data_IF_447256910797
#
_entry.id   IF_447256910797
#
_cell.length_a   1.000
_cell.length_b   1.000
_cell.length_c   1.000
_cell.angle_alpha   90.00
_cell.angle_beta   90.00
_cell.angle_gamma   90.00
#
_symmetry.space_group_name_H-M   'P 1'
#
loop_
_entity.id
_entity.type
_entity.pdbx_description
1 polymer ?
#
# COMPACT_ATOMS: atom_id res chain seq x y z
N UNK A 1 -10.61 4.65 -8.05
CA UNK A 1 -11.30 4.73 -6.65
C UNK A 1 -11.33 3.32 -6.41
N UNK A 2 -10.81 2.55 -5.48
CA UNK A 2 -11.79 1.43 -4.87
C UNK A 2 -13.46 1.61 -4.23
N UNK A 3 -13.84 0.23 -4.66
CA UNK A 3 -15.34 -0.33 -4.65
C UNK A 3 -15.92 0.39 -3.26
N UNK A 4 -15.17 0.20 -2.06
CA UNK A 4 -15.30 0.98 -0.80
C UNK A 4 -15.20 2.60 -0.50
N UNK A 5 -15.09 3.23 -1.46
CA UNK A 5 -15.77 4.49 -1.28
C UNK A 5 -16.48 4.99 -2.43
N UNK A 6 -17.70 6.25 -1.54
CA UNK A 6 -18.15 6.97 -2.55
C UNK A 6 -17.59 8.43 -2.35
N UNK A 7 -18.36 9.21 -3.10
CA UNK A 7 -17.94 10.13 -3.80
C UNK A 7 -19.08 11.51 -3.17
N UNK A 8 -19.26 12.39 -2.18
CA UNK A 8 -20.18 12.69 -1.11
C UNK A 8 -20.16 13.68 -2.05
N UNK A 9 -19.77 14.06 -3.13
CA UNK A 9 -20.00 15.86 -3.61
C UNK A 9 -20.74 15.70 -4.99
N UNK A 10 -20.93 14.25 -5.44
CA UNK A 10 -21.75 14.18 -6.53
C UNK A 10 -22.99 13.12 -6.34
N UNK A 11 -23.98 13.28 -6.33
CA UNK A 11 -25.23 12.82 -6.06
C UNK A 11 -25.93 12.31 -7.09
N UNK A 12 -26.65 11.56 -7.38
CA UNK A 12 -27.87 11.26 -7.91
C UNK A 12 -29.31 10.37 -6.84
N UNK A 13 -30.05 11.62 -7.09
CA UNK A 13 -31.48 11.48 -6.36
C UNK A 13 -30.93 11.78 -4.74
N UNK A 14 -30.50 12.92 -4.52
CA UNK A 14 -29.49 12.59 -2.88
C UNK A 14 -28.40 12.13 -2.23
N UNK A 15 -28.38 10.57 -3.22
CA UNK A 15 -27.38 10.06 -3.04
C UNK A 15 -25.98 9.74 -3.11
N UNK A 16 -25.08 10.06 -2.42
CA UNK A 16 -23.63 10.26 -3.13
C UNK A 16 -23.53 8.84 -3.93
N UNK A 17 -22.75 8.94 -4.86
CA UNK A 17 -22.29 7.70 -5.89
C UNK A 17 -21.43 6.94 -5.76
N UNK A 18 -21.21 5.58 -6.17
CA UNK A 18 -19.75 5.13 -6.00
C UNK A 18 -19.07 5.59 -6.62
N UNK A 19 -17.88 6.22 -5.79
CA UNK A 19 -16.38 6.52 -6.34
C UNK A 19 -15.83 5.77 -7.56
N UNK A 20 -15.96 4.62 -7.41
CA UNK A 20 -15.62 3.27 -8.47
C UNK A 20 -16.33 4.02 -10.10
N UNK A 21 -17.79 4.21 -10.32
CA UNK A 21 -18.47 3.58 -10.98
C UNK A 21 -18.13 5.30 -11.86
N UNK A 22 -18.20 6.56 -10.81
CA UNK A 22 -18.07 7.71 -11.22
C UNK A 22 -16.86 7.66 -12.27
N UNK A 23 -15.42 7.24 -11.49
CA UNK A 23 -14.46 7.35 -11.89
C UNK A 23 -13.67 6.44 -12.94
N UNK A 24 -14.47 5.11 -12.72
CA UNK A 24 -14.28 4.62 -13.81
C UNK A 24 -14.92 4.93 -15.49
N UNK A 25 -16.26 5.21 -15.33
CA UNK A 25 -17.42 5.90 -16.54
C UNK A 25 -16.55 7.13 -17.05
N UNK A 26 -15.96 8.03 -16.15
CA UNK A 26 -15.15 9.26 -16.29
C UNK A 26 -14.21 8.83 -17.69
N UNK A 27 -12.89 7.76 -16.70
CA UNK A 27 -11.95 7.30 -17.42
C UNK A 27 -12.38 7.26 -18.97
N UNK A 28 -13.62 6.32 -19.19
CA UNK A 28 -13.78 5.65 -20.00
C UNK A 28 -14.46 6.54 -21.27
N UNK A 29 -15.61 7.31 -20.86
CA UNK A 29 -15.79 8.31 -21.65
C UNK A 29 -14.94 9.52 -22.15
N UNK A 30 -14.09 10.23 -21.07
CA UNK A 30 -13.30 10.99 -21.85
C UNK A 30 -11.80 10.57 -22.41
N UNK A 31 -11.01 9.81 -21.65
CA UNK A 31 -9.31 9.51 -21.74
C UNK A 31 -8.96 8.44 -22.89
N UNK A 32 -10.08 7.10 -22.48
CA UNK A 32 -9.97 6.07 -22.87
C UNK A 32 -10.73 6.06 -24.84
N UNK A 33 -11.74 6.96 -25.04
CA UNK A 33 -11.80 7.49 -26.45
C UNK A 33 -10.60 7.90 -26.86
N UNK A 34 -9.83 8.96 -26.48
CA UNK A 34 -8.89 9.41 -26.98
C UNK A 34 -7.87 8.39 -27.10
N UNK A 35 -7.68 7.29 -25.87
CA UNK A 35 -6.68 6.04 -26.03
C UNK A 35 -7.24 5.11 -27.37
N UNK A 36 -8.06 4.88 -27.60
CA UNK A 36 -8.66 3.82 -28.63
C UNK A 36 -8.49 4.57 -30.17
N UNK A 37 -8.86 5.51 -30.14
CA UNK A 37 -8.48 6.18 -31.61
C UNK A 37 -7.09 6.39 -31.37
N UNK A 38 -6.21 6.14 -30.99
CA UNK A 38 -4.59 6.04 -30.83
C UNK A 38 -4.11 4.75 -31.07
N UNK A 39 -5.23 4.04 -31.28
CA UNK A 39 -5.11 2.26 -31.18
C UNK A 39 -4.14 2.14 -30.04
N UNK A 40 -4.73 2.52 -29.21
CA UNK A 40 -4.39 1.95 -27.33
C UNK A 40 -5.00 1.52 -27.08
N UNK A 41 -4.44 0.34 -25.78
CA UNK A 41 -5.39 -0.55 -24.74
C UNK A 41 -5.44 0.68 -23.63
N UNK A 42 -6.73 0.47 -22.99
CA UNK A 42 -7.28 0.89 -22.18
C UNK A 42 -7.04 0.29 -20.60
N UNK A 43 -6.20 0.26 -19.69
CA UNK A 43 -5.69 -0.37 -18.58
C UNK A 43 -5.85 0.11 -16.93
N UNK A 44 -6.97 -0.59 -16.33
CA UNK A 44 -6.74 -0.18 -15.28
C UNK A 44 -6.39 -0.80 -14.30
N UNK A 45 -6.21 -0.17 -13.20
CA UNK A 45 -5.50 -1.22 -11.94
C UNK A 45 -6.57 -1.52 -10.51
N UNK A 46 -7.22 -2.31 -10.41
CA UNK A 46 -8.69 -3.03 -9.75
C UNK A 46 -8.08 -2.83 -8.06
N UNK A 47 -8.35 -1.56 -7.50
CA UNK A 47 -7.74 -1.87 -6.02
C UNK A 47 -9.23 -2.25 -4.92
N UNK A 48 -8.64 -2.83 -3.53
CA UNK A 48 -8.92 -2.83 -2.89
C UNK A 48 -9.97 -4.19 -3.10
N UNK A 49 -10.55 -5.14 -4.20
CA UNK A 49 -11.30 -6.41 -4.10
C UNK A 49 -10.93 -6.94 -3.24
N UNK A 50 -11.72 -7.93 -2.60
CA UNK A 50 -11.62 -8.94 -1.65
C UNK A 50 -12.47 -10.59 -1.83
N UNK A 51 -13.06 -10.49 -2.89
CA UNK A 51 -13.78 -11.66 -3.36
C UNK A 51 -14.06 -11.50 -4.76
N UNK A 52 -14.60 -12.40 -5.79
CA UNK A 52 -15.23 -12.88 -6.93
C UNK A 52 -15.72 -12.07 -7.39
N UNK A 53 -17.26 -12.18 -6.28
CA UNK A 53 -18.02 -11.07 -6.76
C UNK A 53 -17.71 -9.55 -7.11
N UNK A 54 -16.67 -8.92 -6.64
CA UNK A 54 -15.98 -7.92 -6.25
C UNK A 54 -15.61 -7.34 -7.98
N UNK A 55 -14.86 -8.19 -8.32
CA UNK A 55 -14.33 -8.47 -9.38
C UNK A 55 -15.46 -9.11 -10.59
N UNK A 56 -16.63 -9.36 -10.53
CA UNK A 56 -17.50 -9.57 -11.24
C UNK A 56 -18.34 -8.44 -11.66
N UNK A 57 -18.45 -7.38 -10.42
CA UNK A 57 -19.01 -5.87 -10.25
C UNK A 57 -18.12 -5.72 -11.43
N UNK A 58 -17.07 -5.59 -11.36
CA UNK A 58 -15.91 -4.74 -12.32
C UNK A 58 -16.60 -4.68 -13.99
N UNK A 59 -16.41 -6.65 -13.78
CA UNK A 59 -16.15 -7.06 -15.52
C UNK A 59 -17.98 -6.71 -15.74
N UNK A 60 -18.92 -6.22 -15.52
CA UNK A 60 -20.28 -5.86 -15.66
C UNK A 60 -20.20 -4.66 -15.94
N UNK A 61 -19.40 -3.32 -14.96
CA UNK A 61 -19.44 -2.06 -14.91
C UNK A 61 -19.03 -1.61 -16.49
N UNK A 62 -17.70 -2.37 -17.17
CA UNK A 62 -16.64 -2.22 -18.01
C UNK A 62 -17.80 -2.21 -19.24
N UNK A 63 -18.41 -3.91 -19.10
CA UNK A 63 -19.29 -4.63 -20.30
C UNK A 63 -20.48 -3.38 -20.32
N UNK A 64 -21.37 -2.51 -19.22
CA UNK A 64 -22.20 -1.68 -19.47
C UNK A 64 -21.39 -0.48 -20.07
N UNK A 65 -20.52 0.18 -19.41
CA UNK A 65 -20.03 0.84 -20.10
C UNK A 65 -19.42 1.17 -21.40
N UNK A 66 -18.55 0.11 -21.96
CA UNK A 66 -18.23 -0.21 -23.32
C UNK A 66 -19.47 -0.33 -24.31
N UNK A 67 -20.87 -1.07 -23.92
CA UNK A 67 -21.84 -1.33 -24.57
C UNK A 67 -22.87 0.10 -24.85
N UNK A 68 -22.71 0.90 -24.23
CA UNK A 68 -23.39 1.98 -24.01
C UNK A 68 -22.69 3.19 -24.83
N UNK A 69 -21.41 3.28 -25.12
CA UNK A 69 -20.23 4.00 -25.24
C UNK A 69 -20.09 3.34 -26.90
N UNK A 70 -20.78 3.51 -28.34
CA UNK A 70 -20.45 3.14 -29.52
C UNK A 70 -18.91 3.19 -30.08
N UNK A 71 -18.28 4.44 -29.28
CA UNK A 71 -16.73 4.54 -29.82
C UNK A 71 -15.82 3.49 -29.34
N UNK A 72 -16.67 2.82 -28.26
CA UNK A 72 -15.31 2.05 -27.38
C UNK A 72 -15.80 0.31 -27.43
N UNK A 73 -17.12 0.19 -28.32
CA UNK A 73 -17.35 -1.19 -28.63
C UNK A 73 -16.72 -2.52 -29.20
N UNK A 74 -15.05 -1.64 -29.87
CA UNK A 74 -14.14 -3.05 -30.22
C UNK A 74 -12.80 -2.79 -29.16
N UNK A 75 -13.16 -1.55 -28.53
CA UNK A 75 -11.77 -1.34 -27.61
C UNK A 75 -11.06 -2.18 -26.61
N UNK A 76 -10.21 -2.27 -26.83
CA UNK A 76 -9.26 -3.43 -25.45
C UNK A 76 -9.57 -2.90 -24.34
N UNK A 77 -10.25 -2.73 -23.30
CA UNK A 77 -10.23 -2.45 -22.00
C UNK A 77 -9.94 -3.57 -20.92
N UNK A 78 -8.98 -3.36 -20.06
CA UNK A 78 -7.96 -4.49 -19.17
C UNK A 78 -8.50 -4.10 -17.62
N UNK A 79 -8.45 -5.33 -17.05
CA UNK A 79 -8.15 -4.71 -15.85
C UNK A 79 -7.05 -5.62 -14.94
N UNK A 80 -6.02 -5.22 -14.00
CA UNK A 80 -4.93 -5.92 -13.31
C UNK A 80 -5.97 -5.40 -11.98
N UNK A 81 -5.88 -6.83 -11.11
CA UNK A 81 -6.01 -6.75 -9.75
C UNK A 81 -5.44 -6.69 -8.82
N UNK A 82 -5.18 -6.52 -8.22
CA UNK A 82 -4.47 -5.46 -6.82
C UNK A 82 -4.85 -6.86 -6.12
N UNK A 83 -3.71 -7.46 -5.40
CA UNK A 83 -3.47 -8.42 -4.55
C UNK A 83 -3.24 -7.69 -3.61
N UNK A 84 -3.74 -6.94 -2.68
CA UNK A 84 -3.35 -6.30 -1.37
C UNK A 84 -4.09 -6.41 0.09
N UNK A 85 -5.21 -7.22 0.24
CA UNK A 85 -5.39 -8.12 1.14
C UNK A 85 -5.62 -9.70 1.16
N UNK A 86 -5.88 -10.18 2.74
CA UNK A 86 -5.92 -11.43 3.20
C UNK A 86 -6.76 -12.06 2.49
N UNK A 87 -8.21 -12.01 2.41
CA UNK A 87 -9.02 -12.74 1.55
C UNK A 87 -8.76 -13.21 -0.05
N UNK A 88 -8.33 -11.47 -0.42
CA UNK A 88 -7.84 -11.93 -1.92
C UNK A 88 -7.23 -13.00 -2.19
N UNK A 89 -5.98 -13.08 -1.50
CA UNK A 89 -4.94 -14.18 -1.69
C UNK A 89 -5.41 -15.42 -1.82
N UNK A 90 -6.31 -15.59 -1.33
CA UNK A 90 -7.11 -17.28 -1.01
C UNK A 90 -7.80 -16.92 -2.36
N UNK A 91 -8.27 -16.12 -2.85
CA UNK A 91 -9.74 -16.37 -4.00
C UNK A 91 -9.05 -15.64 -5.00
N UNK A 92 -7.90 -15.71 -5.36
CA UNK A 92 -6.93 -15.21 -6.26
C UNK A 92 -7.22 -15.11 -7.91
N UNK A 93 -7.37 -16.86 -7.66
CA UNK A 93 -7.83 -17.45 -9.53
C UNK A 93 -8.77 -17.73 -9.70
N UNK A 94 -10.47 -17.27 -8.55
CA UNK A 94 -11.59 -16.99 -8.86
C UNK A 94 -11.54 -15.99 -9.86
N UNK A 95 -11.07 -14.78 -8.36
CA UNK A 95 -11.39 -12.94 -9.10
C UNK A 95 -10.89 -13.10 -10.45
N UNK A 96 -9.17 -13.91 -10.46
CA UNK A 96 -8.92 -13.39 -12.22
C UNK A 96 -10.05 -13.73 -13.37
N UNK A 97 -10.39 -15.11 -12.97
CA UNK A 97 -11.91 -15.92 -13.89
C UNK A 97 -13.07 -15.11 -13.36
N UNK A 98 -13.38 -14.46 -12.64
CA UNK A 98 -14.89 -13.68 -12.57
C UNK A 98 -14.55 -11.90 -13.00
N UNK A 99 -13.27 -11.32 -13.27
CA UNK A 99 -12.74 -10.46 -14.30
C UNK A 99 -13.02 -10.51 -15.60
N UNK A 100 -13.07 -11.74 -16.27
CA UNK A 100 -13.96 -12.94 -17.27
C UNK A 100 -12.73 -12.41 -18.40
N UNK A 101 -13.49 -11.33 -19.64
CA UNK A 101 -12.65 -10.78 -21.41
C UNK A 101 -11.78 -9.51 -21.00
N UNK A 102 -11.78 -9.20 -19.64
CA UNK A 102 -11.33 -7.88 -19.26
C UNK A 102 -10.29 -7.91 -17.83
N UNK A 103 -10.04 -9.37 -17.60
CA UNK A 103 -8.84 -9.49 -16.75
C UNK A 103 -7.44 -9.70 -17.70
N UNK A 104 -6.34 -8.64 -17.26
CA UNK A 104 -5.44 -8.78 -17.66
C UNK A 104 -4.17 -9.60 -17.02
N UNK A 105 -4.31 -9.34 -15.40
CA UNK A 105 -3.43 -10.16 -14.50
C UNK A 105 -3.49 -9.90 -13.13
N UNK A 106 -2.38 -10.27 -12.30
CA UNK A 106 -2.67 -9.46 -10.80
C UNK A 106 -1.12 -8.92 -10.39
N UNK A 107 -1.49 -7.90 -9.30
CA UNK A 107 -0.09 -7.07 -8.72
C UNK A 107 -0.41 -7.43 -7.15
N UNK A 108 1.23 -8.06 -7.26
CA UNK A 108 1.76 -7.61 -6.03
C UNK A 108 1.50 -6.48 -5.26
N UNK A 109 0.63 -6.18 -4.15
CA UNK A 109 0.50 -5.04 -3.59
C UNK A 109 0.74 -4.98 -2.39
N UNK A 110 2.21 -5.09 -2.10
CA UNK A 110 2.98 -5.54 -0.17
C UNK A 110 2.47 -5.22 0.67
N UNK A 111 2.40 -3.21 0.75
CA UNK A 111 2.08 -2.75 1.91
C UNK A 111 0.46 -2.73 2.66
N UNK A 112 -0.35 -2.14 1.34
CA UNK A 112 -2.07 -2.68 2.10
C UNK A 112 -2.15 -3.87 2.12
N UNK A 113 -1.45 -4.93 1.92
CA UNK A 113 -1.72 -6.41 2.04
C UNK A 113 -0.68 -7.19 3.61
N UNK A 114 0.85 -6.62 3.54
CA UNK A 114 1.00 -6.20 5.21
C UNK A 114 0.51 -5.73 6.27
N UNK A 115 -0.69 -4.95 6.17
CA UNK A 115 -1.53 -4.01 6.80
C UNK A 115 -2.50 -5.15 6.96
N UNK A 116 -3.03 -5.84 6.34
CA UNK A 116 -4.15 -6.42 6.11
C UNK A 116 -4.20 -7.95 6.96
N UNK A 117 -2.70 -8.42 6.57
CA UNK A 117 -2.60 -9.69 7.16
C UNK A 117 -2.61 -9.48 9.24
N UNK A 118 -1.86 -7.71 9.37
CA UNK A 118 -1.68 -7.47 10.57
C UNK A 118 -2.77 -7.54 11.18
N UNK A 119 -3.67 -6.65 10.72
CA UNK A 119 -5.16 -6.91 10.94
C UNK A 119 -5.79 -7.89 11.36
N UNK A 120 -5.80 -9.07 10.42
CA UNK A 120 -6.30 -10.49 10.56
C UNK A 120 -5.73 -11.04 12.32
N UNK A 121 -4.32 -10.74 12.69
CA UNK A 121 -3.82 -11.38 13.46
C UNK A 121 -3.69 -10.69 14.62
N UNK A 122 -3.92 -9.32 14.53
CA UNK A 122 -3.95 -8.42 15.84
C UNK A 122 -4.06 -8.87 17.34
N UNK A 123 -5.16 -9.46 16.88
CA UNK A 123 -5.82 -10.06 18.47
C UNK A 123 -5.11 -11.34 19.50
N UNK A 124 -3.83 -11.78 18.11
CA UNK A 124 -3.26 -12.87 18.81
C UNK A 124 -1.80 -12.37 19.28
N UNK A 125 -1.08 -12.86 20.82
CA UNK A 125 -0.03 -12.47 21.20
C UNK A 125 1.38 -12.95 20.07
N UNK A 126 1.28 -14.63 19.95
CA UNK A 126 2.22 -15.43 19.18
C UNK A 126 2.00 -14.52 17.96
N UNK A 127 1.70 -13.55 17.48
CA UNK A 127 1.81 -13.00 15.97
C UNK A 127 2.42 -11.79 16.16
N UNK A 128 2.82 -11.34 17.29
CA UNK A 128 2.89 -9.71 17.42
C UNK A 128 4.46 -9.45 16.70
N UNK A 129 4.23 -8.60 15.13
CA UNK A 129 5.24 -8.34 14.57
C UNK A 129 6.48 -7.72 14.79
N UNK A 130 7.38 -7.92 14.33
CA UNK A 130 8.95 -7.15 14.98
C UNK A 130 8.69 -5.94 14.25
N UNK A 131 9.98 -5.00 14.03
CA UNK A 131 10.32 -3.82 13.77
C UNK A 131 9.58 -3.94 12.09
N UNK A 132 8.70 -2.66 11.39
CA UNK A 132 8.33 -2.62 10.76
C UNK A 132 9.44 -2.81 8.75
N UNK A 133 10.83 -2.59 8.75
CA UNK A 133 11.93 -2.96 8.46
C UNK A 133 12.53 -4.24 8.28
N UNK A 134 12.15 -5.56 9.57
CA UNK A 134 12.53 -6.14 9.46
C UNK A 134 11.52 -7.38 8.90
N UNK A 135 9.97 -6.68 8.22
CA UNK A 135 9.56 -7.95 7.36
C UNK A 135 9.39 -7.83 5.98
N UNK A 136 10.40 -8.18 5.79
CA UNK A 136 10.83 -8.11 3.82
C UNK A 136 10.25 -9.53 3.67
N UNK A 137 10.49 -9.66 2.01
CA UNK A 137 9.81 -10.45 1.34
C UNK A 137 10.57 -11.86 1.36
N UNK A 138 11.56 -11.17 1.55
CA UNK A 138 12.54 -12.42 1.33
C UNK A 138 12.85 -12.90 2.59
N UNK A 139 12.46 -12.64 3.88
CA UNK A 139 13.26 -12.87 4.82
C UNK A 139 11.38 -13.60 5.76
N UNK A 140 10.27 -13.52 4.88
CA UNK A 140 9.27 -14.11 5.45
C UNK A 140 9.11 -15.03 4.71
N UNK A 141 8.66 -16.15 5.04
CA UNK A 141 7.73 -17.17 4.14
C UNK A 141 6.88 -17.30 3.11
N UNK A 142 5.97 -17.08 4.24
CA UNK A 142 4.51 -16.59 3.70
C UNK A 142 4.18 -15.46 2.85
N UNK A 143 5.16 -14.55 2.94
CA UNK A 143 4.83 -13.49 2.04
C UNK A 143 5.37 -14.06 0.55
N UNK A 144 6.53 -14.29 0.35
CA UNK A 144 7.29 -14.97 -0.49
C UNK A 144 6.04 -15.93 -1.48
N UNK A 145 5.32 -17.11 -0.45
CA UNK A 145 4.66 -18.12 -0.84
C UNK A 145 3.40 -17.53 -1.61
N UNK A 146 2.85 -16.49 -1.70
CA UNK A 146 1.96 -15.26 -1.41
C UNK A 146 2.34 -14.76 -3.20
N UNK A 147 3.45 -14.57 -3.22
CA UNK A 147 3.90 -13.62 -4.13
C UNK A 147 4.21 -14.61 -5.68
N UNK A 148 4.87 -16.21 -5.48
CA UNK A 148 4.77 -17.28 -5.92
C UNK A 148 3.72 -17.67 -6.67
N UNK A 149 2.65 -18.16 -5.26
CA UNK A 149 1.49 -18.53 -5.56
C UNK A 149 0.27 -17.28 -6.80
N UNK A 150 1.01 -16.12 -6.50
CA UNK A 150 0.19 -15.53 -7.23
C UNK A 150 0.74 -15.17 -8.88
N UNK A 151 2.14 -15.11 -9.28
CA UNK A 151 2.82 -15.83 -10.67
C UNK A 151 2.38 -17.45 -10.98
N UNK A 152 2.25 -18.17 -10.22
CA UNK A 152 1.74 -19.66 -10.79
C UNK A 152 0.37 -19.47 -11.39
N UNK A 153 -0.37 -18.78 -10.45
CA UNK A 153 -2.27 -18.50 -10.96
C UNK A 153 -1.91 -18.02 -12.12
N UNK A 154 -0.99 -16.69 -12.42
CA UNK A 154 -0.90 -15.53 -13.87
C UNK A 154 -0.54 -16.72 -15.05
N UNK A 155 0.71 -17.31 -14.59
CA UNK A 155 1.58 -18.55 -15.61
C UNK A 155 0.28 -19.68 -16.34
N UNK A 156 -0.59 -19.98 -14.84
CA UNK A 156 -1.46 -21.21 -15.31
C UNK A 156 -2.74 -20.54 -16.29
N UNK A 157 -2.92 -19.37 -16.30
CA UNK A 157 -4.14 -18.92 -16.93
C UNK A 157 -3.77 -17.73 -18.19
N UNK A 158 -2.13 -18.08 -18.41
CA UNK A 158 -1.45 -16.76 -19.48
C UNK A 158 -2.15 -15.40 -19.14
N UNK A 159 -1.80 -14.64 -17.87
CA UNK A 159 -2.30 -13.66 -17.44
C UNK A 159 -0.99 -13.16 -17.00
N UNK A 160 -0.91 -11.90 -16.72
CA UNK A 160 0.03 -11.16 -16.40
C UNK A 160 0.66 -10.58 -14.93
N UNK A 161 1.35 -11.15 -14.67
CA UNK A 161 2.11 -11.22 -12.82
C UNK A 161 3.08 -9.83 -12.82
N UNK A 162 2.34 -8.73 -11.80
CA UNK A 162 3.23 -7.46 -11.96
C UNK A 162 3.93 -7.54 -10.51
N UNK A 163 4.82 -7.23 -10.15
CA UNK A 163 5.43 -6.93 -8.80
C UNK A 163 5.03 -6.02 -8.53
N UNK A 164 5.92 -5.56 -7.34
CA UNK A 164 5.50 -4.21 -6.43
C UNK A 164 6.30 -3.12 -6.30
N UNK A 165 5.34 -2.03 -5.76
CA UNK A 165 5.91 -0.70 -5.88
C UNK A 165 7.42 -0.35 -5.56
N UNK A 166 8.64 0.06 -6.02
CA UNK A 166 9.68 0.49 -5.39
C UNK A 166 9.39 1.92 -5.20
N UNK A 167 9.70 1.70 -3.87
CA UNK A 167 9.15 3.29 -3.24
C UNK A 167 10.14 4.06 -3.11
N UNK A 168 11.24 4.37 -3.40
CA UNK A 168 12.49 5.11 -2.88
C UNK A 168 12.28 6.37 -4.30
N UNK A 169 12.56 7.57 -3.38
CA UNK A 169 12.53 9.00 -4.08
C UNK A 169 13.79 9.12 -4.39
N UNK A 170 14.20 9.91 -5.43
CA UNK A 170 15.06 10.72 -5.95
C UNK A 170 16.10 11.45 -4.95
N UNK A 171 17.29 11.57 -4.42
CA UNK A 171 17.51 12.65 -4.10
C UNK A 171 18.67 13.89 -4.54
N UNK A 172 19.08 14.58 -4.05
CA UNK A 172 20.16 15.75 -4.55
C UNK A 172 21.80 14.81 -4.00
N UNK A 173 21.70 14.20 -3.57
CA UNK A 173 22.53 12.98 -3.20
C UNK A 173 23.20 11.82 -4.11
N UNK A 174 23.80 12.31 -4.60
CA UNK A 174 24.03 10.99 -5.71
C UNK A 174 24.39 9.61 -5.47
N UNK A 175 24.95 9.51 -4.49
CA UNK A 175 25.37 8.02 -3.15
C UNK A 175 24.24 7.80 -2.64
N UNK A 176 23.46 8.35 -2.15
CA UNK A 176 21.60 8.02 -1.89
C UNK A 176 21.21 7.41 -2.66
N UNK A 177 21.45 8.02 -4.48
CA UNK A 177 20.95 7.87 -5.43
C UNK A 177 21.13 6.21 -5.85
N UNK A 178 22.52 6.42 -5.57
CA UNK A 178 23.04 4.39 -5.74
C UNK A 178 22.58 3.80 -5.28
N UNK A 179 22.72 4.02 -3.59
CA UNK A 179 22.16 2.72 -2.78
C UNK A 179 21.06 2.55 -3.06
N UNK A 180 19.86 3.14 -3.59
CA UNK A 180 18.44 3.55 -3.83
C UNK A 180 18.57 2.74 -5.07
N UNK A 181 18.99 2.53 -5.96
CA UNK A 181 19.36 1.65 -7.26
C UNK A 181 20.04 0.31 -7.19
N UNK A 182 20.85 0.31 -5.93
CA UNK A 182 21.13 -0.91 -5.51
C UNK A 182 20.14 -2.37 -4.89
N UNK A 183 19.06 -1.06 -3.97
CA UNK A 183 18.42 -1.98 -3.17
C UNK A 183 17.14 -2.14 -4.68
N UNK A 184 16.77 -1.52 -5.25
CA UNK A 184 15.72 -1.62 -6.31
C UNK A 184 16.01 -2.38 -7.26
N UNK A 185 17.15 -2.70 -7.50
CA UNK A 185 17.48 -3.87 -8.19
C UNK A 185 18.30 -5.26 -8.18
N UNK A 186 18.31 -5.32 -6.73
CA UNK A 186 18.15 -6.95 -6.08
C UNK A 186 16.72 -7.02 -6.06
N UNK A 187 15.46 -6.05 -5.18
CA UNK A 187 14.32 -6.13 -5.04
C UNK A 187 14.08 -6.86 -6.40
N UNK A 188 13.84 -6.32 -7.88
CA UNK A 188 13.55 -6.92 -9.01
C UNK A 188 14.19 -7.72 -9.59
N UNK A 189 15.33 -8.22 -9.21
CA UNK A 189 16.05 -9.34 -9.39
C UNK A 189 14.84 -10.99 -8.87
N UNK A 190 14.84 -10.34 -7.44
CA UNK A 190 14.10 -11.94 -6.78
C UNK A 190 12.91 -11.46 -7.79
N UNK A 191 11.88 -10.23 -7.82
CA UNK A 191 10.73 -10.56 -8.77
C UNK A 191 10.94 -10.94 -9.87
N UNK A 192 11.75 -11.13 -10.54
CA UNK A 192 11.71 -11.63 -11.97
C UNK A 192 12.40 -13.12 -11.96
N UNK A 193 13.17 -13.77 -10.84
CA UNK A 193 13.69 -14.78 -10.76
C UNK A 193 12.35 -15.68 -10.62
N UNK A 194 11.45 -15.12 -9.72
CA UNK A 194 10.33 -15.65 -9.63
C UNK A 194 9.09 -15.64 -10.91
N UNK A 195 9.34 -15.26 -11.80
CA UNK A 195 8.95 -14.86 -12.70
C UNK A 195 7.74 -14.16 -12.71
N UNK A 196 7.66 -12.66 -12.18
CA UNK A 196 7.07 -11.59 -12.58
C UNK A 196 7.67 -10.73 -14.06
N UNK A 197 6.75 -10.20 -14.54
CA UNK A 197 7.55 -9.43 -15.92
C UNK A 197 7.26 -8.29 -15.74
N UNK A 198 6.66 -7.21 -14.88
CA UNK A 198 6.94 -5.53 -14.61
C UNK A 198 6.81 -5.29 -13.09
N UNK A 199 7.36 -4.24 -13.00
CA UNK A 199 7.01 -4.40 -11.70
C UNK A 199 6.38 -2.75 -11.56
N UNK A 200 6.20 -1.65 -10.32
CA UNK A 200 6.24 -0.10 -10.42
C UNK A 200 7.42 0.17 -9.33
N UNK A 201 7.41 1.57 -9.73
CA UNK A 201 8.04 2.94 -9.74
C UNK A 201 7.36 3.79 -8.87
N UNK A 202 7.74 4.56 -7.67
CA UNK A 202 7.16 5.76 -7.13
C UNK A 202 7.39 7.04 -8.25
N UNK A 203 8.83 6.55 -8.60
CA UNK A 203 8.82 7.83 -9.46
C UNK A 203 10.00 7.27 -10.71
N UNK A 204 9.77 8.27 -11.64
CA UNK A 204 10.51 7.80 -13.03
C UNK A 204 11.89 7.74 -12.75
N UNK A 205 12.33 8.16 -12.33
CA UNK A 205 13.92 8.26 -11.71
C UNK A 205 14.44 7.12 -11.79
N UNK A 206 13.87 6.48 -11.04
CA UNK A 206 14.24 4.80 -10.48
C UNK A 206 13.77 4.32 -11.32
N UNK A 207 13.39 4.21 -13.04
CA UNK A 207 12.42 3.20 -13.78
C UNK A 207 13.51 2.33 -14.48
N UNK A 208 14.84 2.75 -14.86
CA UNK A 208 15.46 2.19 -15.62
C UNK A 208 16.18 1.07 -14.68
N UNK A 209 16.94 0.85 -13.43
CA UNK A 209 17.16 0.07 -11.87
C UNK A 209 16.06 -1.24 -11.52
N UNK A 210 15.34 -0.30 -12.05
CA UNK A 210 13.80 -1.68 -11.71
C UNK A 210 13.70 -2.30 -13.20
N UNK A 211 13.41 -1.49 -14.31
CA UNK A 211 13.24 -2.53 -15.27
C UNK A 211 14.13 -3.36 -15.97
N UNK A 212 15.65 -3.14 -15.43
CA UNK A 212 16.79 -4.05 -15.63
C UNK A 212 16.78 -5.72 -15.57
N UNK A 213 16.48 -5.71 -14.32
CA UNK A 213 16.33 -7.53 -13.91
C UNK A 213 15.40 -7.88 -14.91
N UNK A 214 14.27 -7.61 -15.50
CA UNK A 214 13.21 -7.84 -15.91
C UNK A 214 13.64 -8.07 -17.55
N UNK A 215 14.45 -7.21 -18.33
CA UNK A 215 14.98 -7.31 -19.18
C UNK A 215 16.01 -8.41 -19.49
N UNK A 216 17.00 -8.17 -18.78
CA UNK A 216 18.00 -9.47 -18.77
C UNK A 216 17.43 -10.72 -18.49
N UNK A 217 16.78 -11.04 -17.80
CA UNK A 217 15.81 -12.32 -17.84
C UNK A 217 15.41 -12.67 -18.72
N UNK A 218 14.67 -12.01 -19.53
CA UNK A 218 13.88 -12.15 -20.73
C UNK A 218 14.83 -12.25 -21.87
N UNK A 219 15.74 -11.71 -21.82
CA UNK A 219 16.93 -11.82 -22.97
C UNK A 219 18.12 -12.95 -23.05
N UNK A 220 17.95 -13.55 -21.74
CA UNK A 220 18.72 -14.47 -21.50
C UNK A 220 17.41 -15.77 -21.94
N UNK A 221 16.52 -15.68 -22.45
CA UNK A 221 15.25 -16.78 -22.77
C UNK A 221 15.18 -17.32 -21.73
N UNK A 222 15.36 -17.33 -20.01
CA UNK A 222 14.68 -17.96 -19.08
C UNK A 222 13.33 -18.08 -18.86
N UNK A 223 13.04 -19.15 -18.74
CA UNK A 223 11.06 -19.47 -18.82
C UNK A 223 10.99 -20.10 -17.86
N UNK A 224 9.68 -19.93 -16.89
CA UNK A 224 9.18 -20.81 -15.96
C UNK A 224 9.14 -21.73 -16.14
N UNK A 225 9.78 -22.75 -14.86
CA UNK A 225 9.55 -24.10 -14.80
C UNK A 225 7.62 -24.65 -14.33
N UNK A 226 7.67 -26.19 -15.30
CA UNK A 226 5.96 -26.27 -15.17
C UNK A 226 5.79 -26.40 -13.51
N UNK A 227 6.53 -26.47 -12.61
CA UNK A 227 6.35 -26.42 -11.42
C UNK A 227 6.14 -25.07 -10.68
N UNK A 228 6.29 -24.05 -11.57
CA UNK A 228 6.28 -22.98 -10.93
C UNK A 228 4.75 -22.06 -11.76
N UNK A 229 4.45 -23.01 -12.52
CA UNK A 229 3.12 -22.94 -12.85
C UNK A 229 1.83 -23.60 -11.74
N UNK A 230 2.42 -23.90 -10.66
CA UNK A 230 1.79 -24.75 -9.73
C UNK A 230 0.92 -23.97 -8.58
N UNK A 231 0.04 -23.95 -8.34
CA UNK A 231 0.01 -22.54 -6.98
C UNK A 231 0.13 -23.42 -6.07
N UNK A 232 -0.46 -24.92 -5.69
CA UNK A 232 -0.42 -25.83 -4.56
C UNK A 232 1.40 -26.04 -4.09
N UNK A 233 2.11 -25.56 -4.78
CA UNK A 233 3.48 -25.56 -4.76
C UNK A 233 3.79 -24.49 -3.28
N UNK A 234 3.04 -23.68 -3.61
CA UNK A 234 3.32 -22.23 -2.82
C UNK A 234 2.50 -22.13 -1.15
N UNK A 235 2.05 -23.17 -0.30
CA UNK A 235 1.31 -22.99 0.60
C UNK A 235 1.21 -21.77 1.36
N UNK A 236 0.01 -21.15 1.59
CA UNK A 236 0.37 -20.11 2.42
C UNK A 236 -0.17 -20.32 3.91
N UNK A 237 0.57 -20.00 4.84
CA UNK A 237 0.44 -20.63 6.58
C UNK A 237 0.92 -19.50 6.95
N UNK A 238 -0.02 -18.41 7.59
CA UNK A 238 0.70 -16.81 8.06
C UNK A 238 1.47 -17.47 9.43
N UNK A 239 2.47 -16.68 9.66
CA UNK A 239 3.76 -17.14 11.10
C UNK A 239 4.00 -15.63 11.07
N UNK A 240 4.47 -15.66 12.63
CA UNK A 240 4.99 -14.37 13.22
C UNK A 240 6.32 -14.12 12.30
N UNK A 241 6.65 -13.01 11.27
CA UNK A 241 7.83 -12.36 10.89
C UNK A 241 9.11 -12.70 11.92
N UNK A 242 10.40 -12.89 11.56
CA UNK A 242 11.38 -13.11 12.52
C UNK A 242 11.79 -11.26 12.61
N UNK A 243 12.28 -11.11 13.30
CA UNK A 243 13.18 -9.76 13.42
C UNK A 243 12.85 -9.53 14.74
N UNK A 244 13.23 -7.99 15.64
CA UNK A 244 13.97 -7.15 16.64
C UNK A 244 12.76 -6.69 16.75
N UNK A 245 11.78 -6.31 18.08
CA UNK A 245 10.74 -5.41 18.37
C UNK A 245 11.10 -4.52 18.94
N UNK A 246 11.04 -3.34 18.47
CA UNK A 246 12.43 -2.27 19.29
C UNK A 246 11.02 -0.73 19.90
N UNK A 247 11.82 0.13 20.79
CA UNK A 247 11.23 1.19 21.08
C UNK A 247 11.07 1.95 19.77
N UNK A 248 12.91 1.93 19.09
CA UNK A 248 13.12 2.86 17.99
C UNK A 248 12.35 2.75 16.64
N UNK A 249 11.69 1.25 16.36
CA UNK A 249 10.84 0.88 15.29
C UNK A 249 9.78 1.45 15.81
N UNK A 250 9.01 1.42 17.31
CA UNK A 250 7.81 2.29 17.34
C UNK A 250 8.22 4.01 17.21
N UNK A 251 9.19 4.31 17.52
CA UNK A 251 9.26 6.05 17.04
C UNK A 251 9.69 6.01 15.64
N UNK A 252 9.68 5.28 14.67
CA UNK A 252 9.94 5.47 13.32
C UNK A 252 8.53 5.34 12.92
N UNK A 253 7.75 4.96 13.09
CA UNK A 253 5.94 4.52 12.63
C UNK A 253 5.26 5.51 13.30
N UNK A 254 5.50 5.93 14.42
CA UNK A 254 5.02 7.25 14.52
C UNK A 254 5.19 8.39 14.20
N UNK A 255 6.70 8.27 13.63
CA UNK A 255 7.18 9.71 12.67
C UNK A 255 6.53 9.66 11.30
N UNK A 256 6.39 7.86 10.34
CA UNK A 256 5.92 7.88 9.61
C UNK A 256 4.05 8.45 9.40
N UNK A 257 3.83 8.07 10.67
CA UNK A 257 2.21 8.05 10.88
C UNK A 257 2.18 10.02 10.51
N UNK A 258 2.87 10.10 11.63
CA UNK A 258 2.54 12.21 11.65
C UNK A 258 2.34 12.84 10.29
N UNK A 259 4.06 12.38 9.95
CA UNK A 259 4.12 13.04 8.68
C UNK A 259 3.46 12.52 7.55
N UNK A 260 2.56 11.74 6.97
CA UNK A 260 1.77 11.09 6.44
C UNK A 260 0.39 11.88 6.85
N UNK A 261 0.15 11.82 8.01
CA UNK A 261 -0.96 12.45 8.48
C UNK A 261 -1.08 14.30 7.96
N UNK A 262 -0.08 14.77 8.76
CA UNK A 262 0.60 16.41 7.82
C UNK A 262 -0.17 16.60 6.42
N UNK A 263 0.93 15.88 5.86
CA UNK A 263 0.94 15.53 3.97
C UNK A 263 -0.69 15.17 3.32
N UNK A 264 -1.55 14.44 4.03
CA UNK A 264 -2.80 14.57 4.17
C UNK A 264 -3.91 15.53 4.37
N UNK A 265 -3.54 16.27 5.69
CA UNK A 265 -4.12 16.86 6.02
C UNK A 265 -4.23 18.87 4.84
N UNK A 266 -3.02 18.75 3.97
CA UNK A 266 -2.51 19.59 3.17
C UNK A 266 -2.97 19.01 1.74
N UNK A 267 -3.75 18.02 1.56
CA UNK A 267 -4.20 16.96 0.58
C UNK A 267 -3.43 16.71 -0.02
N UNK A 268 -2.00 15.95 0.44
CA UNK A 268 -1.35 15.19 -0.41
C UNK A 268 -2.03 13.52 -0.34
N UNK A 269 -2.21 12.81 -0.64
CA UNK A 269 -1.99 11.55 -0.85
C UNK A 269 -1.36 10.49 -0.49
N UNK A 270 -0.11 10.99 -0.50
CA UNK A 270 1.39 10.33 -0.31
C UNK A 270 2.81 11.50 -0.28
N UNK A 271 3.63 11.07 0.78
CA UNK A 271 4.51 12.14 1.54
C UNK A 271 5.97 11.34 1.18
N UNK A 272 6.64 11.72 0.46
CA UNK A 272 8.00 11.66 0.86
C UNK A 272 8.98 11.69 2.14
N UNK A 273 9.79 10.66 2.92
CA UNK A 273 9.77 10.50 4.37
C UNK A 273 11.26 10.30 4.23
N UNK A 274 12.31 11.32 4.59
CA UNK A 274 13.65 10.74 4.05
C UNK A 274 14.46 10.72 5.70
N UNK A 275 13.72 10.66 6.82
CA UNK A 275 14.22 10.55 8.09
C UNK A 275 13.70 9.45 9.42
N UNK A 276 13.60 8.28 8.35
CA UNK A 276 12.69 6.72 9.06
C UNK A 276 13.61 6.15 10.17
N UNK A 277 15.10 6.39 9.62
CA UNK A 277 16.18 6.01 10.90
C UNK A 277 16.79 6.97 11.68
N UNK A 278 16.54 8.46 11.60
CA UNK A 278 17.37 9.20 12.36
C UNK A 278 18.40 9.92 11.82
N UNK A 279 18.64 9.45 10.84
CA UNK A 279 19.93 10.41 9.83
C UNK A 279 19.12 10.83 8.29
N UNK A 280 19.18 12.14 8.95
CA UNK A 280 18.44 13.00 7.35
C UNK A 280 19.79 12.86 6.28
N UNK A 281 19.31 12.65 5.30
CA UNK A 281 19.81 12.69 4.27
C UNK A 281 20.74 11.73 3.70
N UNK A 282 20.69 10.64 4.62
CA UNK A 282 21.61 9.27 4.48
C UNK A 282 21.10 8.18 4.35
N UNK A 283 20.10 8.41 3.58
CA UNK A 283 18.55 7.23 3.09
C UNK A 283 18.01 7.86 1.82
N UNK A 284 17.47 6.98 1.12
CA UNK A 284 16.49 7.70 0.42
C UNK A 284 15.31 8.00 0.74
N UNK A 285 14.43 8.91 0.46
CA UNK A 285 13.22 9.14 0.96
C UNK A 285 12.59 8.15 0.45
N UNK A 286 11.84 7.69 1.11
CA UNK A 286 10.39 6.79 0.81
C UNK A 286 9.40 7.48 0.56
N UNK A 287 8.26 6.77 -0.63
CA UNK A 287 6.92 7.60 -0.67
C UNK A 287 6.29 6.58 0.07
N UNK A 288 5.77 6.92 0.97
CA UNK A 288 4.72 6.87 2.16
C UNK A 288 3.23 7.32 2.16
N UNK A 289 2.28 6.21 1.96
CA UNK A 289 0.77 6.34 1.90
C UNK A 289 -0.16 5.79 2.72
N UNK A 290 -1.31 5.83 2.62
CA UNK A 290 -2.15 5.36 3.18
C UNK A 290 -2.02 4.20 3.91
N UNK A 291 -1.45 3.08 2.91
CA UNK A 291 -1.04 1.44 3.51
C UNK A 291 -0.05 1.21 4.23
N UNK A 292 1.07 2.25 4.65
CA UNK A 292 1.87 2.05 5.15
C UNK A 292 1.82 3.40 6.60
N UNK A 293 0.63 4.06 6.15
CA UNK A 293 0.63 4.75 7.75
C UNK A 293 -0.55 3.93 8.69
N UNK A 294 -1.21 2.84 7.83
CA UNK A 294 -1.88 1.77 8.24
C UNK A 294 -0.82 0.42 9.22
N UNK A 295 -0.05 0.30 8.06
CA UNK A 295 1.40 -0.81 8.66
C UNK A 295 1.82 -0.37 10.26
N UNK A 296 2.17 0.93 10.18
CA UNK A 296 2.71 1.97 11.24
C UNK A 296 1.32 2.15 12.09
N UNK A 297 0.13 2.25 11.81
CA UNK A 297 -0.68 2.22 13.31
C UNK A 297 -1.12 1.02 13.81
N UNK A 298 -1.15 0.06 13.14
CA UNK A 298 -1.51 -1.59 13.43
C UNK A 298 -0.48 -2.09 13.90
N UNK A 299 1.01 -1.63 13.95
CA UNK A 299 1.91 -2.06 14.66
C UNK A 299 2.02 -1.49 15.72
N UNK A 300 1.74 -0.23 16.22
CA UNK A 300 1.62 0.64 17.47
C UNK A 300 0.65 -0.10 18.25
N UNK A 301 -0.46 -0.26 17.70
CA UNK A 301 -2.00 -0.74 18.32
C UNK A 301 -1.82 -2.28 18.74
N UNK A 302 -1.02 -3.16 17.87
CA UNK A 302 -1.08 -4.59 18.58
C UNK A 302 0.52 -4.58 19.35
N UNK A 303 1.73 -3.50 19.74
CA UNK A 303 2.24 -4.11 20.84
C UNK A 303 1.96 -3.44 21.83
N UNK A 304 0.81 -1.91 21.88
CA UNK A 304 -0.21 -1.67 22.68
C UNK A 304 -0.83 -2.65 23.85
N UNK A 305 -1.63 -3.65 23.09
CA UNK A 305 -2.81 -4.73 22.80
C UNK A 305 -2.26 -5.84 24.15
N UNK A 306 -0.99 -6.05 23.30
CA UNK A 306 -0.13 -7.29 24.01
C UNK A 306 1.17 -6.70 25.19
N UNK A 307 0.87 -5.47 25.45
CA UNK A 307 1.96 -4.91 26.29
C UNK A 307 3.60 -5.66 26.27
N UNK A 308 3.70 -4.92 24.31
CA UNK A 308 5.18 -5.71 23.99
C UNK A 308 6.26 -5.34 24.67
N UNK A 309 7.38 -6.27 25.06
CA UNK A 309 8.27 -5.52 25.39
C UNK A 309 9.65 -4.86 24.14
N UNK A 310 10.09 -3.73 24.33
CA UNK A 310 11.24 -3.79 23.94
C UNK A 310 12.58 -4.66 24.29
N UNK A 311 13.08 -4.50 23.27
CA UNK A 311 14.22 -5.43 23.24
C UNK A 311 15.60 -4.66 23.52
N UNK A 312 15.57 -2.83 22.74
CA UNK A 312 16.20 -2.29 23.15
C UNK A 312 16.76 -1.59 23.89
N UNK A 313 14.80 -1.35 25.10
CA UNK A 313 14.69 -0.67 26.35
C UNK A 313 14.41 -1.20 27.33
N UNK A 314 13.94 -2.32 27.15
CA UNK A 314 12.90 -3.44 28.05
C UNK A 314 11.88 -2.96 28.50
N UNK A 315 11.54 -1.71 27.51
CA UNK A 315 10.07 -0.97 28.24
C UNK A 315 9.25 -1.72 27.54
N UNK A 316 8.02 -1.73 28.44
CA UNK A 316 6.70 -2.21 27.65
C UNK A 316 6.08 -1.33 27.16
N UNK A 317 5.63 -1.65 26.30
CA UNK A 317 4.73 -0.30 25.23
C UNK A 317 3.16 -0.17 26.24
N UNK A 318 2.96 0.77 26.41
CA UNK A 318 1.37 1.39 27.25
C UNK A 318 0.63 2.74 25.67
N UNK A 319 -0.33 2.57 26.50
CA UNK A 319 -0.57 3.98 25.91
C UNK A 319 -0.28 5.36 26.45
N UNK A 320 0.47 5.64 27.39
CA UNK A 320 1.42 6.47 28.06
C UNK A 320 2.70 6.56 27.55
N UNK A 321 3.24 5.39 27.52
CA UNK A 321 4.55 4.96 26.44
C UNK A 321 4.60 6.09 24.91
N UNK A 322 3.41 5.55 24.55
CA UNK A 322 3.03 6.18 23.08
C UNK A 322 2.51 7.63 22.90
N UNK A 323 1.90 7.66 23.73
CA UNK A 323 1.58 9.26 23.80
C UNK A 323 2.95 9.89 23.80
N UNK A 324 3.37 9.87 25.14
CA UNK A 324 4.77 10.66 25.59
C UNK A 324 5.54 10.23 24.04
N UNK A 325 5.95 9.64 23.38
CA UNK A 325 6.44 8.84 22.09
C UNK A 325 6.23 10.35 21.06
N UNK A 326 4.56 10.27 20.87
CA UNK A 326 3.74 10.88 19.36
C UNK A 326 4.64 12.85 20.05
N UNK A 327 3.93 12.59 21.50
CA UNK A 327 4.26 14.60 22.07
C UNK A 327 5.74 14.71 21.36
N UNK A 328 7.14 13.55 22.02
CA UNK A 328 7.79 14.26 21.80
C UNK A 328 8.75 13.75 19.82
N UNK A 329 7.80 13.15 19.16
CA UNK A 329 8.37 13.23 17.94
C UNK A 329 7.35 14.33 17.17
N UNK A 330 6.58 14.94 17.50
CA UNK A 330 5.49 16.22 16.85
C UNK A 330 6.58 17.31 17.25
N UNK A 331 7.15 17.33 18.67
CA UNK A 331 7.86 18.15 18.87
C UNK A 331 9.38 18.33 17.60
N UNK A 332 9.93 17.21 18.23
CA UNK A 332 11.40 17.32 17.38
C UNK A 332 11.11 17.58 15.66
N UNK A 333 10.03 17.00 14.99
CA UNK A 333 9.61 17.46 13.65
C UNK A 333 9.78 19.00 13.40
N UNK A 334 8.92 19.78 14.67
CA UNK A 334 8.66 21.14 14.44
C UNK A 334 10.15 22.01 14.38
N UNK A 335 10.48 21.21 15.46
CA UNK A 335 12.35 21.63 15.96
C UNK A 335 12.96 21.53 14.77
N UNK A 336 13.26 20.52 13.77
CA UNK A 336 13.73 20.32 12.74
C UNK A 336 13.17 21.05 11.30
N UNK A 337 11.65 21.35 11.15
CA UNK A 337 11.18 22.48 10.16
C UNK A 337 11.57 24.14 10.79
N UNK A 338 12.10 24.26 11.67
CA UNK A 338 12.95 25.43 12.23
C UNK A 338 12.32 26.25 11.92
N UNK A 339 12.86 27.82 11.87
CA UNK A 339 12.34 28.98 11.84
C UNK A 339 11.02 29.50 10.60
N UNK A 340 11.82 28.84 9.25
CA UNK A 340 11.29 28.61 8.02
C UNK A 340 9.53 27.60 8.13
N UNK A 341 9.13 27.22 9.26
CA UNK A 341 8.26 26.88 9.37
C UNK A 341 7.00 27.76 9.48
N UNK A 342 5.97 27.58 8.72
CA UNK A 342 4.72 28.36 8.55
C UNK A 342 3.81 28.16 10.13
N UNK A 343 3.17 29.33 10.76
CA UNK A 343 2.25 28.46 11.81
C UNK A 343 1.42 28.10 11.24
N UNK A 344 0.97 27.85 10.43
CA UNK A 344 -0.25 26.72 9.90
C UNK A 344 0.35 25.51 9.66
N UNK A 345 1.52 25.30 9.09
CA UNK A 345 2.33 23.78 9.07
C UNK A 345 2.81 23.36 10.45
N UNK A 346 3.25 23.95 11.42
CA UNK A 346 2.81 23.85 12.84
C UNK A 346 1.91 23.15 13.47
N UNK A 347 1.07 23.86 13.00
CA UNK A 347 -0.61 23.99 13.68
C UNK A 347 -0.99 22.28 12.93
N UNK A 348 -0.51 22.56 11.73
CA UNK A 348 -1.16 20.81 10.83
C UNK A 348 -0.29 19.79 11.52
N UNK A 349 1.00 20.04 11.90
CA UNK A 349 1.34 18.65 12.41
C UNK A 349 0.83 18.44 14.33
N UNK A 350 0.73 19.48 15.01
CA UNK A 350 -0.27 19.38 16.22
C UNK A 350 -1.44 18.76 15.44
N UNK A 351 -2.31 18.88 14.58
CA UNK A 351 -3.24 18.02 14.24
C UNK A 351 -3.14 16.71 13.71
N UNK A 352 -2.36 16.76 12.79
CA UNK A 352 -1.55 15.11 12.55
C UNK A 352 -1.47 14.40 13.80
N UNK A 353 -1.04 14.72 15.00
CA UNK A 353 -0.42 13.98 16.34
C UNK A 353 -1.96 13.49 16.93
N UNK A 354 -2.76 14.27 17.04
CA UNK A 354 -4.16 13.94 17.67
C UNK A 354 -5.01 13.49 16.80
N UNK A 355 -4.70 13.17 15.74
CA UNK A 355 -5.20 12.18 14.68
C UNK A 355 -4.64 10.97 14.93
N UNK A 356 -3.36 10.71 14.99
CA UNK A 356 -2.56 9.33 15.32
C UNK A 356 -3.20 8.82 16.31
N UNK A 357 -2.94 9.88 17.37
CA UNK A 357 -3.64 8.99 18.89
C UNK A 357 -4.91 8.36 18.21
N UNK A 358 -5.76 9.40 17.98
CA UNK A 358 -7.44 8.33 17.48
C UNK A 358 -7.36 7.48 17.06
N UNK A 359 -6.50 7.33 15.98
CA UNK A 359 -6.12 6.24 15.50
C UNK A 359 -6.47 5.20 15.77
N UNK A 360 -4.57 5.13 16.38
CA UNK A 360 -3.84 4.07 17.07
C UNK A 360 -4.89 3.52 18.25
N UNK A 361 -5.53 4.84 18.83
CA UNK A 361 -7.02 4.36 19.87
C UNK A 361 -7.65 2.88 19.15
N UNK A 362 -7.90 3.51 18.21
CA UNK A 362 -9.37 2.89 17.12
C UNK A 362 -8.80 1.40 16.96
N UNK A 363 -7.44 1.41 17.04
CA UNK A 363 -7.04 -0.12 16.05
C UNK A 363 -7.33 -1.12 17.52
N UNK A 364 -6.99 -0.09 19.18
CA UNK A 364 -6.45 -1.05 20.61
C UNK A 364 -7.66 -1.35 20.27
N UNK A 365 -8.93 -0.65 20.00
CA UNK A 365 -10.05 -1.48 20.25
C UNK A 365 -10.92 -1.91 18.65
N UNK A 366 -10.15 -2.47 17.86
CA UNK A 366 -10.69 -3.37 16.98
C UNK A 366 -11.17 -2.41 15.90
N UNK A 367 -10.96 -1.08 16.24
CA UNK A 367 -11.80 -0.65 15.16
C UNK A 367 -11.03 -0.18 13.96
N UNK A 368 -11.24 -1.02 12.71
CA UNK A 368 -9.87 -0.70 11.38
C UNK A 368 -10.23 0.37 10.55
N UNK A 369 -11.50 1.42 10.85
CA UNK A 369 -11.98 2.48 10.34
C UNK A 369 -11.09 3.29 9.55
N UNK A 370 -10.96 3.25 7.82
CA UNK A 370 -10.37 3.56 7.20
C UNK A 370 -10.08 5.18 7.38
N UNK A 371 -8.94 6.04 7.23
CA UNK A 371 -8.68 7.17 7.23
C UNK A 371 -9.65 7.73 5.80
N UNK A 372 -10.16 7.35 5.25
CA UNK A 372 -10.56 7.57 4.09
C UNK A 372 -12.20 7.93 4.42
N UNK A 373 -12.43 7.04 4.63
CA UNK A 373 -13.78 7.10 5.68
C UNK A 373 -14.41 8.00 6.50
N UNK A 374 -13.40 9.06 6.81
CA UNK A 374 -13.66 10.02 8.10
C UNK A 374 -14.06 11.71 7.02
N UNK A 375 -15.27 11.81 7.36
CA UNK A 375 -15.69 13.35 6.62
C UNK A 375 -14.82 14.73 7.70
N UNK A 376 -14.31 15.59 6.93
CA UNK A 376 -13.44 16.91 7.66
C UNK A 376 -13.90 17.08 8.48
N UNK A 377 -15.33 17.34 8.56
CA UNK A 377 -15.72 17.69 10.47
C UNK A 377 -15.35 17.02 10.97
N UNK A 378 -15.14 15.52 11.18
CA UNK A 378 -14.92 14.46 11.72
C UNK A 378 -13.60 14.83 12.28
N UNK A 379 -12.61 14.78 11.11
CA UNK A 379 -10.61 14.95 11.25
C UNK A 379 -10.65 16.28 12.37
N UNK A 380 -11.64 17.21 12.06
CA UNK A 380 -11.19 18.53 12.11
C UNK A 380 -11.90 18.47 14.27
N UNK A 381 -12.72 17.84 13.98
CA UNK A 381 -13.37 17.86 15.60
C UNK A 381 -12.43 16.68 16.16
N UNK A 382 -12.02 15.80 15.83
CA UNK A 382 -10.95 15.07 16.51
C UNK A 382 -9.44 15.77 16.67
N UNK A 383 -9.17 16.75 16.01
CA UNK A 383 -7.92 17.81 16.15
C UNK A 383 -7.90 18.44 16.65
N UNK A 384 -9.11 18.95 17.11
CA UNK A 384 -9.24 19.86 17.94
C UNK A 384 -9.89 19.48 20.08
N UNK A 385 -9.75 18.26 20.10
CA UNK A 385 -10.90 17.80 21.15
C UNK A 385 -10.14 16.42 21.60
N UNK A 386 -9.11 16.09 20.71
CA UNK A 386 -9.15 14.28 20.85
C UNK A 386 -7.51 14.42 21.82
N UNK A 387 -7.63 13.81 23.07
CA UNK A 387 -6.76 13.57 23.80
C UNK A 387 -7.02 11.79 24.30
N UNK A 388 -6.59 11.21 23.40
CA UNK A 388 -7.13 9.93 23.20
C UNK A 388 -6.75 8.60 23.57
N UNK A 389 -5.32 8.94 24.00
CA UNK A 389 -4.44 7.42 24.44
C UNK A 389 -4.54 7.87 26.18
#
# INVERSE_FOLDING_TARGET
RGIHLDEPQVTIDGNPISATILGTALTLCFGGREQHKKNQGIYFYIPKTETPNETKFYNNLFHEIQSNIPELADATIKGIILIESLPAVFQMEEMLFSLGKYAAGLNAARWDLKASILEYVMHDENYVWPDRFDVTIQNTEFMSNIFRRLVAICLKHNAVPIGGMATALPSRDEEVNLEAAKSIKSDKEWEAKQGFIRAWVAHIYHMDPAAEPFKKIHESGWLPTEDMKKPDNYPIKIEKPNGILTKEGTRQNIRTLIEYLEGWLNGRGAKGIDRLAGKPGKRPALMEDLATARISTGQIAQRIIHKSISEDTEEAHSKGLVKELIVSETEDIIDQLGETASDDQKTNYNKASKIAMQWIKNYTEFNFRSLGSYTRKELNDIANNSDAL
#
